data_IF_477581828724
#
_entry.id   IF_477581828724
#
_cell.length_a   1.000
_cell.length_b   1.000
_cell.length_c   1.000
_cell.angle_alpha   90.00
_cell.angle_beta   90.00
_cell.angle_gamma   90.00
#
_symmetry.space_group_name_H-M   'P 1'
#
loop_
_entity.id
_entity.type
_entity.pdbx_description
1 polymer ?
#
# COMPACT_ATOMS: atom_id res chain seq x y z
N UNK A 1 12.66 -23.13 -3.28
CA UNK A 1 12.13 -22.72 -5.01
C UNK A 1 13.20 -22.83 -5.65
N UNK A 2 13.34 -23.28 -7.08
CA UNK A 2 14.21 -23.07 -7.45
C UNK A 2 13.55 -21.46 -8.39
N UNK A 3 14.84 -21.28 -9.58
CA UNK A 3 14.47 -19.99 -9.76
C UNK A 3 13.40 -19.46 -10.56
N UNK A 4 12.77 -20.69 -11.09
CA UNK A 4 11.42 -20.22 -11.75
C UNK A 4 10.33 -19.82 -11.06
N UNK A 5 10.54 -20.93 -10.11
CA UNK A 5 9.06 -20.81 -9.15
C UNK A 5 9.67 -20.05 -8.24
N UNK A 6 10.42 -19.46 -7.79
CA UNK A 6 10.84 -17.64 -7.68
C UNK A 6 10.26 -16.56 -8.39
N UNK A 7 10.60 -16.90 -9.65
CA UNK A 7 9.58 -15.71 -10.19
C UNK A 7 8.36 -15.64 -10.49
N UNK A 8 8.23 -16.89 -10.83
CA UNK A 8 6.53 -17.21 -10.58
C UNK A 8 5.50 -16.97 -9.17
N UNK A 9 6.45 -17.05 -8.20
CA UNK A 9 6.28 -16.40 -6.80
C UNK A 9 5.79 -15.20 -6.87
N UNK A 10 6.44 -14.18 -7.04
CA UNK A 10 6.92 -12.80 -7.42
C UNK A 10 6.00 -12.07 -8.34
N UNK A 11 5.60 -13.32 -9.21
CA UNK A 11 4.27 -12.36 -9.89
C UNK A 11 2.87 -12.58 -9.47
N UNK A 12 3.00 -13.72 -8.87
CA UNK A 12 1.43 -13.94 -7.99
C UNK A 12 1.31 -12.86 -6.50
N UNK A 13 2.57 -12.56 -5.97
CA UNK A 13 2.28 -11.55 -5.28
C UNK A 13 2.08 -10.00 -6.00
N UNK A 14 2.86 -10.07 -6.99
CA UNK A 14 2.47 -8.51 -7.70
C UNK A 14 0.89 -8.35 -8.44
N UNK A 15 0.01 -9.61 -8.61
CA UNK A 15 -0.90 -9.98 -9.51
C UNK A 15 -2.06 -9.96 -8.69
N UNK A 16 -1.48 -10.62 -7.11
CA UNK A 16 -2.42 -10.15 -5.84
C UNK A 16 -2.87 -8.73 -5.38
N UNK A 17 -1.72 -8.64 -5.08
CA UNK A 17 -1.62 -6.92 -4.97
C UNK A 17 -2.37 -5.97 -5.63
N UNK A 18 -1.97 -6.42 -7.56
CA UNK A 18 -2.66 -5.41 -8.16
C UNK A 18 -4.54 -5.88 -8.04
N UNK A 19 -4.73 -7.10 -8.37
CA UNK A 19 -6.33 -8.00 -8.13
C UNK A 19 -6.94 -7.10 -7.24
N UNK A 20 -6.86 -7.40 -5.73
CA UNK A 20 -7.10 -6.29 -4.69
C UNK A 20 -7.24 -5.12 -4.60
N UNK A 21 -6.94 -4.75 -5.68
CA UNK A 21 -7.01 -2.58 -5.53
C UNK A 21 -7.32 -2.48 -6.65
N UNK A 22 -7.74 -3.44 -7.66
CA UNK A 22 -8.02 -3.08 -9.31
C UNK A 22 -9.86 -3.70 -9.10
N UNK A 23 -10.21 -4.19 -8.49
CA UNK A 23 -11.47 -4.49 -8.15
C UNK A 23 -12.15 -3.60 -7.17
N UNK A 24 -11.33 -2.65 -6.14
CA UNK A 24 -11.75 -2.17 -5.29
C UNK A 24 -11.84 -3.08 -3.75
N UNK A 25 -11.84 -4.30 -3.76
CA UNK A 25 -12.11 -5.46 -2.65
C UNK A 25 -11.41 -4.70 -1.48
N UNK A 26 -9.87 -4.55 -1.77
CA UNK A 26 -9.39 -3.86 -0.03
C UNK A 26 -10.15 -2.72 0.62
N UNK A 27 -10.79 -1.80 -0.06
CA UNK A 27 -11.69 -1.54 0.56
C UNK A 27 -13.25 -2.14 1.59
N UNK A 28 -13.14 -3.53 0.73
CA UNK A 28 -14.36 -4.15 1.69
C UNK A 28 -13.13 -5.33 2.83
N UNK A 29 -12.33 -5.12 2.98
CA UNK A 29 -11.47 -6.01 3.64
C UNK A 29 -10.68 -7.03 3.04
N UNK A 30 -10.65 -7.14 1.83
CA UNK A 30 -9.48 -8.40 0.56
C UNK A 30 -8.34 -7.94 0.98
N UNK A 31 -7.55 -9.26 1.40
CA UNK A 31 -6.29 -9.11 1.89
C UNK A 31 -5.91 -10.10 0.40
N UNK A 32 -4.14 -9.48 0.21
CA UNK A 32 -3.40 -9.69 -0.81
C UNK A 32 -2.75 -10.99 0.23
N UNK A 33 -2.29 -11.28 1.73
CA UNK A 33 -2.00 -12.06 2.32
C UNK A 33 -1.95 -13.74 2.35
N UNK A 34 -3.19 -13.96 1.48
CA UNK A 34 -2.85 -15.15 0.99
C UNK A 34 -1.91 -15.64 -0.24
N UNK A 35 -1.21 -14.33 -0.81
CA UNK A 35 -0.11 -14.42 -1.75
C UNK A 35 1.19 -13.95 -1.22
N UNK A 36 1.07 -13.14 0.08
CA UNK A 36 2.31 -12.68 0.85
C UNK A 36 2.41 -12.98 1.97
N UNK A 37 3.35 -13.89 2.36
CA UNK A 37 3.75 -14.39 3.82
C UNK A 37 4.98 -13.17 4.61
N UNK A 38 5.14 -12.57 5.22
CA UNK A 38 5.94 -12.26 6.11
C UNK A 38 6.84 -12.75 7.23
N UNK A 39 7.90 -12.48 6.71
CA UNK A 39 9.31 -13.08 7.53
C UNK A 39 9.01 -12.58 9.01
N UNK A 40 8.99 -13.39 10.24
CA UNK A 40 8.99 -12.55 11.49
C UNK A 40 9.87 -11.29 12.06
N UNK A 41 11.15 -11.48 11.37
CA UNK A 41 12.10 -10.06 11.35
C UNK A 41 12.10 -9.43 10.27
N UNK A 42 11.04 -9.50 9.54
CA UNK A 42 10.99 -8.71 8.12
C UNK A 42 10.71 -7.39 8.72
N UNK A 43 10.71 -6.66 7.68
CA UNK A 43 10.84 -5.11 8.32
C UNK A 43 10.46 -4.00 6.62
N UNK A 44 9.84 -3.12 6.93
CA UNK A 44 9.01 -2.08 6.35
C UNK A 44 9.71 -0.84 6.50
N UNK A 45 9.65 0.11 5.24
CA UNK A 45 10.51 1.35 5.38
C UNK A 45 9.87 2.12 4.41
N UNK A 46 9.62 3.78 4.24
CA UNK A 46 9.10 4.82 3.44
C UNK A 46 9.57 6.19 3.87
N UNK A 47 10.30 6.96 2.79
CA UNK A 47 10.88 8.18 3.37
C UNK A 47 9.32 8.98 3.20
N UNK A 48 8.24 8.63 2.71
CA UNK A 48 7.47 9.13 3.20
C UNK A 48 6.34 8.93 4.27
N UNK A 49 6.09 7.85 4.91
CA UNK A 49 5.50 7.50 6.00
C UNK A 49 6.22 7.26 7.17
N UNK A 50 7.44 6.59 7.17
CA UNK A 50 8.06 6.36 8.62
C UNK A 50 9.62 7.03 8.78
N UNK A 51 9.87 8.22 7.56
CA UNK A 51 10.91 9.27 7.21
C UNK A 51 12.41 8.17 6.82
N UNK A 52 13.46 8.34 7.33
CA UNK A 52 14.41 7.64 7.54
C UNK A 52 14.79 6.07 8.48
N UNK A 53 13.41 6.03 9.39
CA UNK A 53 13.76 4.75 9.96
C UNK A 53 13.07 3.56 9.27
N UNK A 54 13.34 2.18 10.02
CA UNK A 54 13.29 0.95 9.44
C UNK A 54 12.49 0.39 10.70
N UNK A 55 11.52 -0.19 10.46
CA UNK A 55 10.36 -0.70 11.65
C UNK A 55 10.61 -2.19 11.55
N UNK A 56 10.10 -3.33 12.28
CA UNK A 56 9.58 -4.61 11.81
C UNK A 56 8.60 -4.51 11.38
N UNK A 57 7.64 -5.19 10.95
CA UNK A 57 5.97 -5.88 10.27
C UNK A 57 5.60 -5.69 11.74
N UNK A 58 6.39 -6.08 12.83
CA UNK A 58 5.43 -6.56 14.48
C UNK A 58 5.55 -5.10 15.34
N UNK A 59 6.34 -4.02 14.38
CA UNK A 59 6.05 -2.80 15.37
C UNK A 59 4.96 -1.91 15.05
N UNK A 60 4.26 -2.27 14.01
CA UNK A 60 3.59 -1.66 12.98
C UNK A 60 2.14 -2.05 14.59
N UNK A 61 1.30 -1.31 14.60
CA UNK A 61 0.10 -1.08 15.50
C UNK A 61 -1.46 -2.04 15.08
N UNK A 62 -0.98 -1.75 13.22
CA UNK A 62 -2.24 -2.31 12.60
C UNK A 62 -1.62 -3.09 12.05
N UNK A 63 -2.33 -4.58 11.40
CA UNK A 63 -2.03 -5.71 10.70
C UNK A 63 -1.64 -4.83 9.34
N UNK A 64 -0.90 -4.87 8.15
CA UNK A 64 -0.99 -4.28 7.23
C UNK A 64 -2.20 -4.76 6.03
N UNK A 65 -2.93 -5.57 6.95
CA UNK A 65 -4.06 -5.95 5.84
C UNK A 65 -5.21 -4.81 6.45
N UNK A 66 -5.34 -4.58 7.47
CA UNK A 66 -6.47 -3.66 8.46
C UNK A 66 -5.92 -1.84 8.01
N UNK A 67 -4.39 -2.07 7.51
CA UNK A 67 -3.64 -0.67 7.35
C UNK A 67 -4.53 -0.27 5.54
N UNK A 68 -4.12 -1.29 4.95
CA UNK A 68 -4.42 -1.16 3.64
C UNK A 68 -5.99 -0.67 2.84
N UNK A 69 -7.05 -1.92 4.45
CA UNK A 69 -8.07 -1.06 3.81
C UNK A 69 -8.63 -0.13 4.71
N UNK A 70 -7.79 0.40 5.53
CA UNK A 70 -8.34 1.54 6.31
C UNK A 70 -8.03 3.19 5.02
N UNK A 71 -6.96 2.85 4.17
CA UNK A 71 -6.18 3.83 3.11
C UNK A 71 -7.18 3.87 2.36
N UNK A 72 -7.57 2.46 1.40
CA UNK A 72 -8.73 2.67 0.50
C UNK A 72 -10.16 2.95 1.13
N UNK A 73 -10.39 2.70 2.59
CA UNK A 73 -11.62 3.84 2.85
C UNK A 73 -11.56 4.73 2.61
N UNK A 74 -10.47 5.61 3.26
CA UNK A 74 -10.56 6.80 3.50
C UNK A 74 -10.56 7.45 2.04
N UNK A 75 -9.99 7.07 0.88
CA UNK A 75 -9.69 7.38 -0.22
C UNK A 75 -10.80 7.60 -0.95
N UNK A 76 -11.35 6.50 -0.92
CA UNK A 76 -12.64 6.26 -1.78
C UNK A 76 -14.01 7.17 -0.76
N UNK A 77 -13.85 8.06 0.30
CA UNK A 77 -15.10 8.90 0.39
C UNK A 77 -14.69 10.40 0.50
N UNK A 78 -13.67 10.93 -0.31
CA UNK A 78 -12.73 11.27 -2.01
C UNK A 78 -13.36 11.17 -3.33
N UNK A 79 -12.34 9.99 -3.53
CA UNK A 79 -12.47 9.38 -4.93
C UNK A 79 -13.02 7.93 -4.77
N UNK A 80 -13.98 8.05 -4.93
CA UNK A 80 -15.34 6.82 -5.10
C UNK A 80 -15.29 5.89 -6.25
N UNK A 81 -14.39 5.97 -7.61
CA UNK A 81 -13.41 5.21 -8.15
C UNK A 81 -12.10 5.29 -7.84
N UNK A 82 -11.21 5.80 -7.32
CA UNK A 82 -9.88 5.27 -6.52
C UNK A 82 -9.54 3.75 -6.50
N UNK A 83 -8.16 3.67 -8.03
CA UNK A 83 -7.71 2.50 -7.88
C UNK A 83 -6.63 3.10 -9.06
N UNK A 84 -5.75 1.23 -8.94
CA UNK A 84 -4.69 1.67 -10.09
C UNK A 84 -5.16 2.22 -11.51
N UNK A 85 -5.01 2.80 -12.12
CA UNK A 85 -4.97 3.60 -13.78
C UNK A 85 -4.30 2.49 -14.88
N UNK A 86 -2.62 2.67 -13.98
CA UNK A 86 -1.60 1.51 -14.74
C UNK A 86 -1.09 0.49 -13.50
N UNK A 87 -0.64 -0.77 -14.11
CA UNK A 87 0.27 -1.12 -12.69
C UNK A 87 1.31 -1.70 -13.78
N UNK A 88 2.52 -1.93 -13.43
CA UNK A 88 3.78 -2.72 -14.12
C UNK A 88 4.48 -3.15 -12.70
N UNK A 89 5.10 -4.62 -13.17
CA UNK A 89 5.79 -5.32 -11.93
C UNK A 89 7.24 -5.70 -12.88
N UNK A 90 8.03 -5.90 -12.16
CA UNK A 90 9.32 -6.77 -12.52
C UNK A 90 10.22 -7.91 -11.11
N UNK A 91 9.25 -9.07 -11.31
CA UNK A 91 9.64 -9.91 -10.65
C UNK A 91 11.03 -10.41 -10.84
N UNK A 92 12.10 -10.82 -9.77
CA UNK A 92 13.15 -10.97 -9.80
C UNK A 92 13.45 -12.76 -9.01
N UNK A 93 14.69 -13.15 -8.90
CA UNK A 93 14.77 -13.88 -8.05
C UNK A 93 14.88 -13.67 -6.58
N UNK A 94 14.93 -13.04 -6.32
CA UNK A 94 14.86 -11.83 -4.79
C UNK A 94 13.96 -11.53 -4.16
N UNK A 95 12.82 -11.40 -5.44
CA UNK A 95 11.80 -10.39 -5.24
C UNK A 95 11.18 -9.45 -6.04
N UNK A 96 10.16 -8.50 -5.93
CA UNK A 96 9.64 -7.86 -7.06
C UNK A 96 9.45 -6.58 -6.88
N UNK A 97 9.53 -5.64 -8.09
CA UNK A 97 9.32 -4.17 -8.00
C UNK A 97 7.78 -3.96 -8.32
N UNK A 98 7.30 -3.12 -8.10
CA UNK A 98 5.82 -2.92 -8.40
C UNK A 98 6.23 -1.14 -8.92
N UNK A 99 5.36 -0.77 -9.50
CA UNK A 99 5.13 0.64 -9.83
C UNK A 99 3.72 0.99 -10.15
N UNK A 100 2.76 1.63 -9.26
CA UNK A 100 1.68 1.59 -9.98
C UNK A 100 1.16 3.36 -9.96
N UNK A 101 0.34 3.42 -10.58
CA UNK A 101 -0.54 4.56 -11.32
C UNK A 101 -1.88 4.57 -10.33
N UNK A 102 -2.21 5.68 -9.17
CA UNK A 102 -3.16 5.49 -8.82
C UNK A 102 -3.94 6.84 -9.12
N UNK A 103 -5.67 6.88 -9.54
CA UNK A 103 -6.42 7.40 -10.03
C UNK A 103 -7.63 7.54 -9.44
N UNK A 104 -8.01 9.00 -9.39
CA UNK A 104 -9.58 8.80 -8.94
C UNK A 104 -10.27 10.20 -9.13
N UNK A 105 -11.34 10.32 -9.16
CA UNK A 105 -12.58 11.67 -9.20
C UNK A 105 -13.28 11.92 -8.03
N UNK A 106 -13.00 13.17 -7.62
CA UNK A 106 -13.59 13.98 -6.83
C UNK A 106 -15.42 13.79 -7.00
N UNK A 107 -16.43 13.70 -6.17
CA UNK A 107 -17.77 14.22 -6.69
C UNK A 107 -17.81 15.25 -7.36
N UNK A 108 -17.28 15.99 -7.72
CA UNK A 108 -17.82 17.34 -8.60
C UNK A 108 -16.56 16.97 -10.24
N UNK A 109 -16.24 15.78 -10.14
CA UNK A 109 -15.40 15.13 -11.31
C UNK A 109 -13.99 15.13 -11.73
N UNK A 110 -13.01 15.91 -10.65
CA UNK A 110 -11.81 16.49 -10.90
C UNK A 110 -11.01 14.95 -10.51
N UNK A 111 -10.44 14.81 -11.79
CA UNK A 111 -9.36 13.97 -11.59
C UNK A 111 -8.12 14.01 -10.68
N UNK A 112 -7.62 13.12 -9.92
CA UNK A 112 -6.34 13.41 -9.01
C UNK A 112 -5.95 11.91 -9.20
N UNK A 113 -4.21 11.97 -8.69
CA UNK A 113 -3.54 10.92 -8.82
C UNK A 113 -2.20 10.79 -8.26
N UNK A 114 -1.85 10.01 -8.28
CA UNK A 114 0.03 9.58 -7.97
C UNK A 114 0.83 8.45 -8.32
N UNK A 115 1.99 8.49 -8.53
CA UNK A 115 2.64 7.41 -8.47
C UNK A 115 3.10 6.57 -6.89
N UNK A 116 2.85 5.31 -6.75
CA UNK A 116 3.70 4.64 -5.95
C UNK A 116 4.70 4.10 -6.05
N UNK A 117 5.83 3.04 -5.67
CA UNK A 117 6.88 2.20 -5.81
C UNK A 117 6.85 1.57 -4.97
N UNK A 118 6.79 0.20 -4.98
CA UNK A 118 7.10 -0.55 -3.84
C UNK A 118 8.06 -1.37 -4.26
N UNK A 119 9.59 -1.59 -3.53
CA UNK A 119 10.70 -2.38 -3.56
C UNK A 119 10.35 -3.59 -2.44
N UNK A 120 9.90 -5.00 -2.62
CA UNK A 120 9.67 -6.17 -1.82
C UNK A 120 11.17 -7.04 -2.05
N UNK A 121 11.09 -7.52 -0.94
CA UNK A 121 12.80 -8.71 -1.11
C UNK A 121 12.32 -9.82 -0.14
N UNK A 122 12.63 -10.68 -1.06
CA UNK A 122 12.25 -12.51 -0.15
C UNK A 122 13.09 -13.21 0.20
N UNK A 123 13.27 -14.02 1.31
CA UNK A 123 14.29 -15.20 1.78
C UNK A 123 13.66 -16.29 0.52
N UNK A 124 14.33 -17.11 0.81
CA UNK A 124 14.53 -18.31 -0.04
C UNK A 124 12.90 -19.42 0.05
N UNK A 125 12.59 -18.75 0.76
CA UNK A 125 11.33 -20.04 1.80
C UNK A 125 9.77 -18.76 0.53
N UNK A 126 10.43 -17.80 0.63
CA UNK A 126 9.41 -16.69 -0.12
C UNK A 126 8.74 -15.77 0.52
N UNK A 127 8.74 -15.25 1.91
CA UNK A 127 8.74 -14.57 2.58
C UNK A 127 8.99 -13.20 3.08
N UNK A 128 8.20 -12.00 2.57
CA UNK A 128 8.65 -10.91 2.91
C UNK A 128 10.03 -10.47 3.76
N UNK A 129 10.99 -10.24 3.81
CA UNK A 129 12.27 -9.82 4.29
C UNK A 129 12.13 -8.55 4.45
N UNK A 130 11.74 -7.55 3.19
CA UNK A 130 12.13 -6.12 3.28
C UNK A 130 10.83 -5.59 2.54
N UNK A 131 9.95 -4.83 2.65
CA UNK A 131 9.34 -3.72 2.05
C UNK A 131 9.46 -2.57 1.69
N UNK A 132 9.83 -1.93 1.33
CA UNK A 132 10.21 -0.55 0.64
C UNK A 132 8.95 0.35 -0.40
N UNK A 133 8.60 1.41 0.56
CA UNK A 133 7.45 2.07 -0.20
C UNK A 133 7.68 3.60 -0.80
N UNK A 134 8.03 3.91 -1.74
CA UNK A 134 8.12 5.10 -2.72
C UNK A 134 6.58 6.01 -3.20
N UNK A 135 6.46 7.16 -3.33
CA UNK A 135 5.79 8.28 -3.78
C UNK A 135 6.00 9.10 -4.80
N UNK A 136 5.38 9.99 -5.74
CA UNK A 136 6.15 11.33 -6.33
C UNK A 136 5.29 11.92 -6.12
N UNK A 137 5.97 12.98 -5.79
CA UNK A 137 5.28 14.82 -5.29
C UNK A 137 3.85 15.13 -5.34
N UNK A 138 3.14 14.44 -6.40
CA UNK A 138 1.61 15.17 -6.77
C UNK A 138 0.42 14.34 -5.74
N UNK A 139 1.61 12.71 -4.81
CA UNK A 139 0.83 12.30 -3.65
C UNK A 139 0.49 13.40 -2.28
N UNK A 140 1.19 14.68 -2.42
CA UNK A 140 0.95 15.88 -1.50
C UNK A 140 -0.48 16.46 -1.68
N UNK A 141 -0.81 16.69 -2.61
CA UNK A 141 -1.82 17.28 -3.39
C UNK A 141 -3.09 15.84 -3.45
N UNK A 142 -3.06 14.88 -3.62
CA UNK A 142 -3.73 14.02 -3.27
C UNK A 142 -4.05 13.54 -1.66
N UNK A 143 -3.03 13.95 -1.02
CA UNK A 143 -3.68 13.54 0.40
C UNK A 143 -4.03 14.71 1.03
N UNK A 144 -3.64 16.28 0.75
CA UNK A 144 -4.14 17.43 1.07
C UNK A 144 -5.59 17.14 0.38
N UNK A 145 -6.41 16.76 -0.54
CA UNK A 145 -7.68 16.61 -0.84
C UNK A 145 -8.24 15.36 0.34
N UNK A 146 -7.53 14.31 0.24
CA UNK A 146 -8.17 13.05 1.03
C UNK A 146 -8.27 12.96 2.43
N UNK A 147 -7.43 13.25 2.99
CA UNK A 147 -7.47 13.25 4.35
C UNK A 147 -6.67 14.94 5.05
N UNK A 148 -6.74 16.05 4.35
CA UNK A 148 -6.81 17.09 4.49
C UNK A 148 -5.23 17.63 5.23
N UNK A 149 -4.48 16.52 5.10
CA UNK A 149 -2.55 16.77 5.45
C UNK A 149 -1.86 15.91 4.61
N UNK A 150 -0.68 16.04 4.52
CA UNK A 150 0.63 15.49 3.96
C UNK A 150 1.33 15.17 4.93
N UNK A 151 2.44 14.12 4.05
CA UNK A 151 4.01 14.05 5.21
C UNK A 151 4.78 15.09 4.60
N UNK A 152 5.79 14.53 4.78
CA UNK A 152 6.46 13.26 5.64
C UNK A 152 6.05 12.71 6.93
N UNK A 153 5.26 11.68 7.15
CA UNK A 153 4.58 11.66 8.35
C UNK A 153 6.08 10.37 9.03
N UNK A 154 6.20 10.30 10.44
CA UNK A 154 6.98 9.92 10.78
C UNK A 154 6.36 8.75 12.00
N UNK A 155 7.23 7.75 12.26
CA UNK A 155 6.85 6.65 13.06
C UNK A 155 5.87 5.59 12.45
N UNK A 156 5.55 4.60 13.44
CA UNK A 156 4.50 3.89 12.99
C UNK A 156 3.25 3.74 13.20
N UNK A 157 2.42 5.26 13.65
CA UNK A 157 1.15 5.54 14.14
C UNK A 157 0.72 6.79 13.20
N UNK A 158 1.23 8.01 13.55
CA UNK A 158 0.97 9.26 13.02
C UNK A 158 0.01 8.96 11.27
N UNK A 159 0.16 8.52 10.76
CA UNK A 159 -0.48 8.21 9.47
C UNK A 159 -1.75 7.36 9.36
N UNK A 160 -1.37 6.18 10.32
CA UNK A 160 -2.93 5.53 10.79
C UNK A 160 -3.49 6.40 11.64
N UNK A 161 -3.39 6.96 12.58
CA UNK A 161 -3.76 8.05 13.62
C UNK A 161 -4.92 9.12 12.72
N UNK A 162 -4.37 9.70 11.43
CA UNK A 162 -5.39 10.44 10.70
C UNK A 162 -6.31 9.71 9.98
N UNK A 163 -6.11 8.44 9.21
CA UNK A 163 -7.11 7.84 8.48
C UNK A 163 -8.30 7.23 9.96
N UNK A 164 -7.69 7.07 10.90
CA UNK A 164 -9.08 6.53 11.76
C UNK A 164 -9.80 7.63 12.21
N UNK A 165 -9.39 9.09 12.39
CA UNK A 165 -9.36 9.98 12.48
C UNK A 165 -10.76 10.50 11.56
N UNK A 166 -10.66 10.47 10.02
CA UNK A 166 -11.17 10.59 9.19
C UNK A 166 -12.24 9.72 9.08
N UNK A 167 -12.36 8.46 9.08
CA UNK A 167 -13.36 7.10 8.76
C UNK A 167 -14.64 7.25 10.13
N UNK A 168 -14.02 7.94 11.32
CA UNK A 168 -14.62 8.75 12.42
C UNK A 168 -15.09 9.51 12.13
N UNK A 169 -15.50 10.60 11.64
CA UNK A 169 -15.66 11.60 11.20
C UNK A 169 -16.72 11.19 9.57
N UNK A 170 -16.75 10.31 8.95
CA UNK A 170 -17.28 9.75 7.82
C UNK A 170 -18.62 8.80 8.47
N UNK A 171 -18.19 8.67 10.12
CA UNK A 171 -19.38 7.12 10.38
C UNK A 171 -19.26 5.90 9.71
N UNK A 172 -17.61 6.03 9.21
CA UNK A 172 -16.95 4.46 8.54
C UNK A 172 -16.74 3.79 9.31
N UNK A 173 -17.05 2.27 9.65
CA UNK A 173 -16.05 1.59 10.53
C UNK A 173 -15.01 0.61 9.18
N UNK A 174 -13.94 0.61 10.44
CA UNK A 174 -13.21 -0.95 9.50
C UNK A 174 -13.13 -2.04 9.53
#
# INVERSE_FOLDING_TARGET
MNLEERIAHHRRMADAYRDAYLHQGVQDGETFAAAWKFADDGVYMSPYFTGDQVFKFSEFPEDTARASTMEAKVYSLTFPDWKPADFKYWPAENGVVMKTRWEGHTTDGIRMGFYSYSFIETNAAGELTRWETHVNDEYNAFLDAAIGVHGPFHGTGEYVEVLELCLKRAGVSV
#
